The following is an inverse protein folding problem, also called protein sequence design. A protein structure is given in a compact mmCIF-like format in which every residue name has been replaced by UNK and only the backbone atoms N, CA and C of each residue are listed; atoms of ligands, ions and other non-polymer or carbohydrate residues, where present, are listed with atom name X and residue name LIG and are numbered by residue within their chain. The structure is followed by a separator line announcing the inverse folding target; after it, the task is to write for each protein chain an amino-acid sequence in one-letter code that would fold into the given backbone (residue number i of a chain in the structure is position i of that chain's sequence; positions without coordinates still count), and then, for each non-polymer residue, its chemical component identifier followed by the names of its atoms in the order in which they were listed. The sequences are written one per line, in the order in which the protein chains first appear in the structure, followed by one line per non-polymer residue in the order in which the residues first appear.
data_IF_502672712772
#
_entry.id   IF_502672712772
#
_cell.length_a   1.000
_cell.length_b   1.000
_cell.length_c   1.000
_cell.angle_alpha   90.00
_cell.angle_beta   90.00
_cell.angle_gamma   90.00
#
_symmetry.space_group_name_H-M   'P 1'
#
loop_
_entity.id
_entity.type
_entity.pdbx_description
1 polymer ?
#
# COMPACT_ATOMS: atom_id res chain seq x y z
N UNK A 1 14.94 12.63 -2.97
CA UNK A 1 15.58 14.07 -3.47
C UNK A 1 15.79 14.03 -5.08
N UNK A 2 15.37 15.54 -5.12
CA UNK A 2 15.78 15.48 -6.94
C UNK A 2 16.03 16.94 -6.95
N UNK A 3 17.34 17.61 -8.09
CA UNK A 3 16.94 18.98 -8.37
C UNK A 3 16.01 19.53 -9.28
N UNK A 4 16.22 21.17 -9.42
CA UNK A 4 15.60 21.81 -9.96
C UNK A 4 15.59 21.14 -11.75
N UNK A 5 16.70 20.67 -12.11
CA UNK A 5 17.17 19.86 -13.31
C UNK A 5 16.24 18.32 -13.63
N UNK A 6 16.40 17.79 -12.55
CA UNK A 6 15.46 16.70 -12.66
C UNK A 6 14.07 16.85 -12.60
N UNK A 7 13.34 17.75 -12.64
CA UNK A 7 12.26 17.71 -12.60
C UNK A 7 11.84 18.84 -13.76
N UNK A 8 12.86 19.64 -14.41
CA UNK A 8 12.70 20.13 -15.41
C UNK A 8 12.94 19.26 -16.99
N UNK A 9 13.66 17.72 -16.70
CA UNK A 9 13.80 17.18 -17.37
C UNK A 9 12.40 16.16 -17.67
N UNK A 10 11.88 16.07 -16.48
CA UNK A 10 10.38 15.84 -16.50
C UNK A 10 9.03 16.12 -16.84
N UNK A 11 9.65 17.29 -16.93
CA UNK A 11 8.66 18.30 -17.65
C UNK A 11 7.88 18.96 -16.59
N UNK A 12 8.20 19.24 -15.13
CA UNK A 12 7.61 19.52 -14.71
C UNK A 12 7.82 21.01 -14.70
N UNK A 13 7.12 22.46 -14.23
CA UNK A 13 7.39 23.14 -13.45
C UNK A 13 6.96 23.04 -12.39
N UNK A 14 8.59 23.58 -11.88
CA UNK A 14 8.99 23.33 -10.43
C UNK A 14 8.21 24.57 -9.53
N UNK A 15 7.77 26.09 -9.93
CA UNK A 15 6.61 26.44 -9.35
C UNK A 15 5.14 25.86 -9.34
N UNK A 16 4.63 25.28 -10.41
CA UNK A 16 3.70 24.59 -10.10
C UNK A 16 3.58 23.05 -9.50
N UNK A 17 4.65 22.40 -9.47
CA UNK A 17 5.16 21.42 -8.56
C UNK A 17 4.98 21.57 -7.35
N UNK A 18 5.81 22.84 -6.60
CA UNK A 18 5.95 23.45 -5.21
C UNK A 18 4.75 24.28 -4.62
N UNK A 19 4.33 25.48 -5.29
CA UNK A 19 3.26 26.29 -4.57
C UNK A 19 2.32 26.02 -5.48
N UNK A 20 1.64 25.24 -5.90
CA UNK A 20 0.65 25.25 -6.75
C UNK A 20 -0.07 23.83 -6.14
N UNK A 21 0.24 23.27 -6.57
CA UNK A 21 0.18 21.55 -6.45
C UNK A 21 -0.05 21.33 -4.88
N UNK A 22 1.17 21.55 -4.38
CA UNK A 22 1.37 21.25 -3.30
C UNK A 22 2.13 19.80 -2.93
N UNK A 23 2.21 19.35 -3.99
CA UNK A 23 3.35 17.49 -4.68
C UNK A 23 4.28 17.40 -3.83
N UNK A 24 5.34 18.60 -4.04
CA UNK A 24 6.45 18.59 -3.69
C UNK A 24 6.87 19.55 -3.14
N UNK A 25 7.95 19.82 -2.04
CA UNK A 25 8.79 20.88 -0.88
C UNK A 25 9.69 21.23 -2.01
N UNK A 26 10.61 22.61 -1.61
CA UNK A 26 11.49 23.11 -1.91
C UNK A 26 12.10 23.11 -0.62
N UNK A 27 13.73 22.27 -0.45
CA UNK A 27 14.21 22.64 0.47
C UNK A 27 15.81 22.83 -0.11
N UNK A 28 16.57 23.29 1.20
CA UNK A 28 18.06 23.79 0.88
C UNK A 28 19.06 22.76 1.14
N UNK A 29 19.70 22.54 0.16
CA UNK A 29 20.87 21.73 0.23
C UNK A 29 22.26 22.32 0.47
N UNK A 30 22.83 22.54 1.77
CA UNK A 30 24.42 23.03 1.85
C UNK A 30 25.34 22.22 0.65
N UNK A 31 25.76 22.62 -0.23
CA UNK A 31 26.89 22.39 -1.14
C UNK A 31 28.65 22.56 -0.04
N UNK A 32 28.15 23.58 0.07
CA UNK A 32 29.50 24.82 0.52
C UNK A 32 29.28 25.32 1.51
N UNK A 33 30.02 25.47 2.62
CA UNK A 33 30.25 26.98 3.63
C UNK A 33 29.20 28.05 3.88
N UNK A 34 29.52 28.68 2.56
CA UNK A 34 28.36 29.86 1.36
C UNK A 34 26.91 29.67 0.50
N UNK A 35 27.18 28.19 0.03
CA UNK A 35 26.49 27.84 -1.01
C UNK A 35 25.15 26.83 -1.12
N UNK A 36 24.12 27.06 -0.83
CA UNK A 36 23.14 26.37 -0.88
C UNK A 36 22.44 26.42 -2.17
N UNK A 37 21.73 25.02 -2.72
CA UNK A 37 21.05 24.50 -3.73
C UNK A 37 19.83 23.86 -3.64
N UNK A 38 18.57 24.66 -4.24
CA UNK A 38 17.29 23.65 -4.02
C UNK A 38 17.15 22.43 -4.80
N UNK A 39 16.70 22.16 -3.54
CA UNK A 39 16.27 20.70 -3.92
C UNK A 39 15.34 20.33 -3.65
N UNK A 40 14.14 19.75 -4.08
CA UNK A 40 12.64 19.10 -4.14
C UNK A 40 12.77 17.76 -3.46
N UNK A 41 11.86 17.37 -2.90
CA UNK A 41 11.24 16.06 -2.32
C UNK A 41 9.51 16.17 -2.36
N UNK A 42 9.05 15.43 -2.58
CA UNK A 42 7.75 14.77 -1.97
C UNK A 42 7.23 15.21 -0.53
N UNK A 43 6.49 16.11 -0.38
CA UNK A 43 5.61 16.81 0.56
C UNK A 43 5.58 15.78 1.34
N UNK A 44 4.50 14.49 1.30
CA UNK A 44 4.65 13.03 1.77
C UNK A 44 4.78 12.28 1.32
N UNK A 45 5.58 11.15 1.89
CA UNK A 45 5.95 9.33 1.22
C UNK A 45 4.67 9.37 1.08
N UNK A 46 3.77 9.18 1.63
CA UNK A 46 1.94 8.39 0.51
C UNK A 46 2.66 8.89 -0.77
N UNK A 47 2.92 10.08 -1.33
CA UNK A 47 2.59 10.48 -2.87
C UNK A 47 3.43 9.77 -3.30
N UNK A 48 5.08 9.84 -2.74
CA UNK A 48 5.90 8.94 -3.15
C UNK A 48 5.77 7.65 -3.82
N UNK A 49 5.07 6.97 -2.74
CA UNK A 49 5.02 5.72 -2.28
C UNK A 49 3.80 5.27 -3.62
N UNK A 50 2.87 6.10 -3.60
CA UNK A 50 1.60 6.27 -4.64
C UNK A 50 2.47 5.84 -6.21
N UNK A 51 3.25 6.84 -6.42
CA UNK A 51 3.79 7.23 -7.82
C UNK A 51 4.65 5.92 -7.99
N UNK A 52 5.61 5.27 -7.20
CA UNK A 52 5.79 4.42 -7.39
C UNK A 52 5.38 2.87 -7.38
N UNK A 53 4.39 2.99 -7.06
CA UNK A 53 3.14 1.70 -7.36
C UNK A 53 2.69 1.69 -8.87
N UNK A 54 1.85 3.84 -9.57
CA UNK A 54 1.78 3.43 -10.30
C UNK A 54 2.80 3.27 -11.61
N UNK A 55 4.42 3.58 -11.69
CA UNK A 55 5.31 3.43 -12.20
C UNK A 55 5.48 1.93 -12.72
N UNK A 56 5.69 0.96 -11.13
CA UNK A 56 5.94 -0.35 -10.68
C UNK A 56 4.85 -1.27 -12.30
N UNK A 57 3.82 -0.52 -11.63
CA UNK A 57 2.68 -1.21 -12.27
C UNK A 57 2.31 -1.00 -13.97
N UNK A 58 2.99 0.42 -14.61
CA UNK A 58 3.20 0.78 -16.07
C UNK A 58 4.64 -0.03 -16.30
N UNK A 59 5.53 -0.24 -15.45
CA UNK A 59 6.43 -1.19 -15.98
C UNK A 59 5.86 -2.82 -16.34
N UNK A 60 5.00 -3.53 -15.59
CA UNK A 60 4.76 -4.44 -15.44
C UNK A 60 3.77 -4.49 -16.60
N UNK A 61 2.97 -3.97 -16.82
CA UNK A 61 1.87 -4.05 -18.34
C UNK A 61 2.77 -3.60 -19.74
N UNK A 62 3.59 -2.77 -19.61
CA UNK A 62 4.13 -2.54 -20.73
C UNK A 62 5.44 -3.43 -20.54
N UNK A 63 6.10 -4.07 -19.81
CA UNK A 63 7.20 -5.16 -20.18
C UNK A 63 8.16 -4.58 -20.09
N UNK A 64 8.73 -3.56 -19.76
CA UNK A 64 9.83 -2.83 -18.81
C UNK A 64 10.52 -3.19 -17.99
N UNK A 65 11.05 -4.96 -18.71
CA UNK A 65 11.57 -6.06 -17.74
C UNK A 65 13.30 -5.85 -17.18
N UNK A 66 13.76 -4.87 -17.48
CA UNK A 66 14.94 -4.12 -17.37
C UNK A 66 14.42 -3.29 -15.50
N UNK A 67 13.64 -2.99 -15.30
CA UNK A 67 12.81 -1.78 -14.46
C UNK A 67 12.70 -3.00 -13.23
N UNK A 68 11.90 -3.79 -13.29
CA UNK A 68 11.78 -5.06 -13.07
C UNK A 68 12.51 -5.81 -12.40
N UNK A 69 13.79 -6.30 -12.97
CA UNK A 69 14.63 -6.69 -13.13
C UNK A 69 15.01 -6.24 -11.68
N UNK A 70 15.77 -4.84 -12.19
CA UNK A 70 16.29 -4.06 -10.95
C UNK A 70 15.90 -4.54 -9.81
N UNK A 71 14.41 -3.74 -9.75
CA UNK A 71 13.78 -4.26 -8.64
C UNK A 71 14.03 -5.80 -7.56
N UNK A 72 13.39 -6.24 -8.62
CA UNK A 72 13.31 -8.11 -7.96
C UNK A 72 14.65 -8.90 -7.96
N UNK A 73 15.41 -8.18 -9.08
CA UNK A 73 16.93 -9.09 -8.72
C UNK A 73 17.03 -9.70 -10.26
N UNK A 74 18.28 -10.20 -10.98
CA UNK A 74 18.49 -10.93 -12.22
C UNK A 74 17.72 -12.10 -12.43
N UNK A 75 17.04 -12.81 -11.16
CA UNK A 75 16.35 -14.27 -11.10
C UNK A 75 14.68 -13.86 -11.64
N UNK A 76 14.41 -12.41 -11.38
CA UNK A 76 13.28 -12.28 -12.06
C UNK A 76 12.68 -12.73 -13.32
N UNK A 77 11.47 -13.45 -13.29
CA UNK A 77 10.42 -14.51 -14.16
C UNK A 77 9.04 -14.02 -13.71
N UNK A 78 8.57 -13.21 -13.90
CA UNK A 78 6.98 -12.88 -13.52
C UNK A 78 6.73 -13.82 -15.13
N UNK A 79 5.27 -14.33 -15.06
CA UNK A 79 4.62 -14.69 -16.52
C UNK A 79 3.39 -13.91 -15.81
N UNK A 80 2.57 -13.62 -15.22
CA UNK A 80 1.26 -13.25 -14.77
C UNK A 80 0.81 -12.08 -13.47
N UNK A 81 0.07 -11.30 -13.70
CA UNK A 81 -0.17 -10.40 -12.44
C UNK A 81 -0.44 -10.70 -10.88
N UNK A 82 -1.18 -11.86 -11.13
CA UNK A 82 -0.89 -12.44 -9.63
C UNK A 82 0.82 -12.73 -9.24
N UNK A 83 1.14 -12.86 -9.82
CA UNK A 83 2.86 -13.72 -9.69
C UNK A 83 3.56 -12.66 -9.29
N UNK A 84 3.28 -11.49 -10.15
CA UNK A 84 4.12 -10.08 -9.63
C UNK A 84 3.71 -9.53 -8.92
N UNK A 85 2.69 -9.38 -8.40
CA UNK A 85 1.59 -9.18 -7.00
C UNK A 85 2.25 -9.85 -5.48
N UNK A 86 2.41 -11.28 -6.07
CA UNK A 86 3.07 -12.31 -5.23
C UNK A 86 4.36 -11.64 -4.77
N UNK A 87 5.37 -11.94 -6.09
CA UNK A 87 6.58 -11.25 -5.45
C UNK A 87 7.26 -9.65 -5.04
N UNK A 88 6.22 -9.15 -5.15
CA UNK A 88 6.28 -7.30 -4.56
C UNK A 88 6.12 -7.72 -2.67
N UNK A 89 4.76 -8.24 -2.98
CA UNK A 89 4.34 -8.60 -1.34
C UNK A 89 5.71 -9.31 -0.33
N UNK A 90 6.20 -10.67 -1.17
CA UNK A 90 7.27 -10.95 -0.60
C UNK A 90 8.51 -10.10 -0.61
N UNK A 91 8.73 -9.48 -0.91
CA UNK A 91 9.76 -8.51 -0.93
C UNK A 91 9.57 -7.54 0.29
N UNK A 92 8.28 -6.74 0.16
CA UNK A 92 7.69 -5.71 0.90
C UNK A 92 8.14 -6.71 2.92
N UNK A 93 7.24 -8.00 2.68
CA UNK A 93 7.32 -8.42 3.70
C UNK A 93 8.71 -9.29 4.49
N UNK A 94 10.12 -9.18 3.66
CA UNK A 94 11.23 -9.13 4.03
C UNK A 94 12.25 -7.86 4.65
N UNK A 95 11.12 -6.46 4.02
CA UNK A 95 11.51 -5.28 4.71
C UNK A 95 11.44 -4.89 6.11
N UNK A 96 12.73 -4.95 6.68
CA UNK A 96 12.43 -4.67 8.46
C UNK A 96 11.68 -4.05 9.17
N UNK A 97 11.87 -2.77 8.44
CA UNK A 97 11.60 -1.71 8.79
C UNK A 97 9.92 -1.27 8.00
N UNK A 98 9.53 -1.97 6.89
CA UNK A 98 8.16 -1.70 6.30
C UNK A 98 8.24 -0.44 5.58
N UNK A 99 9.32 -0.05 4.99
CA UNK A 99 9.45 1.25 4.20
C UNK A 99 8.42 0.74 2.69
N UNK A 100 8.37 -0.47 2.26
CA UNK A 100 7.57 -0.77 1.22
C UNK A 100 6.05 -1.11 1.54
N UNK A 101 5.28 -1.11 2.74
CA UNK A 101 4.11 -1.27 3.34
C UNK A 101 2.87 -0.96 2.52
N UNK A 102 3.26 0.84 2.09
CA UNK A 102 2.24 1.91 1.64
C UNK A 102 2.44 1.19 -0.20
N UNK A 103 3.47 1.47 -0.15
CA UNK A 103 3.80 0.89 -1.94
C UNK A 103 2.87 -0.47 -1.70
N UNK A 104 2.89 -1.53 -1.49
CA UNK A 104 1.99 -2.57 -2.06
C UNK A 104 0.84 -2.88 -1.73
N UNK A 105 0.33 -1.88 -0.54
CA UNK A 105 -0.74 -1.70 -0.66
C UNK A 105 -1.16 -0.68 -1.74
N UNK A 106 -0.43 0.35 -2.32
CA UNK A 106 -1.25 0.99 -3.41
C UNK A 106 -1.48 0.08 -4.64
N UNK A 107 -0.18 -0.69 -4.82
CA UNK A 107 -0.06 -1.37 -6.33
C UNK A 107 -1.32 -2.79 -5.83
N UNK A 108 -1.51 -3.63 -5.07
CA UNK A 108 -2.41 -3.95 -4.95
C UNK A 108 -3.98 -3.50 -5.22
N UNK A 109 -4.26 -2.13 -4.39
CA UNK A 109 -5.41 -1.31 -4.95
C UNK A 109 -5.58 -1.02 -6.60
N UNK A 110 -4.52 -0.48 -7.16
CA UNK A 110 -4.36 -0.29 -8.75
C UNK A 110 -4.89 -1.57 -9.64
N UNK A 111 -4.81 -3.05 -8.94
CA UNK A 111 -5.29 -3.92 -9.64
C UNK A 111 -7.37 -3.51 -10.12
N UNK A 112 -7.79 -3.23 -8.97
CA UNK A 112 -9.48 -3.05 -8.68
C UNK A 112 -10.10 -2.17 -10.15
N UNK A 113 -11.14 -3.10 -10.67
CA UNK A 113 -11.58 -2.14 -11.63
C UNK A 113 -11.89 -0.53 -11.30
N UNK A 114 -12.09 0.24 -9.97
CA UNK A 114 -12.60 1.57 -9.82
C UNK A 114 -10.90 1.85 -10.22
N UNK A 115 -9.66 1.60 -10.20
CA UNK A 115 -8.43 2.43 -10.28
C UNK A 115 -8.25 2.27 -11.79
N UNK A 116 -8.24 0.90 -12.08
CA UNK A 116 -8.09 1.07 -14.15
C UNK A 116 -9.08 2.03 -14.60
N UNK A 117 -10.24 2.13 -13.88
CA UNK A 117 -10.86 3.21 -15.03
C UNK A 117 -10.56 4.30 -14.59
N UNK A 118 -10.11 4.57 -13.97
CA UNK A 118 -9.79 6.43 -13.08
C UNK A 118 -8.38 6.58 -13.75
N UNK A 119 -7.18 5.59 -13.53
CA UNK A 119 -5.88 5.59 -13.70
C UNK A 119 -5.31 4.86 -15.42
N UNK A 120 -6.77 4.23 -16.31
CA UNK A 120 -5.88 3.12 -16.76
C UNK A 120 -5.16 3.66 -18.28
N UNK A 121 -5.30 5.34 -18.39
CA UNK A 121 -4.13 5.76 -19.28
C UNK A 121 -2.69 5.67 -19.02
N UNK A 122 -2.70 5.62 -17.46
CA UNK A 122 -1.53 5.68 -17.20
C UNK A 122 -0.69 4.16 -16.68
N UNK A 123 -1.47 3.68 -16.23
CA UNK A 123 -1.67 1.80 -15.89
C UNK A 123 -1.03 0.91 -17.42
N UNK A 124 -1.88 1.59 -18.56
CA UNK A 124 -1.87 0.49 -19.47
C UNK A 124 -3.32 -0.30 -19.43
N UNK A 125 -3.70 -0.50 -20.31
CA UNK A 125 -4.69 -0.97 -20.77
C UNK A 125 -4.22 -2.90 -20.26
N UNK A 126 -4.93 -3.29 -18.98
CA UNK A 126 -5.49 -4.57 -18.90
C UNK A 126 -6.68 -4.94 -18.69
N UNK A 127 -7.30 -6.08 -18.77
CA UNK A 127 -8.64 -6.54 -18.49
C UNK A 127 -8.07 -7.97 -17.48
N UNK A 128 -8.18 -6.95 -16.32
CA UNK A 128 -7.96 -8.20 -15.23
C UNK A 128 -9.75 -9.21 -14.62
N UNK A 129 -9.04 -10.01 -15.35
CA UNK A 129 -10.35 -11.09 -14.78
C UNK A 129 -10.82 -11.18 -13.22
N UNK A 130 -12.00 -11.25 -12.94
CA UNK A 130 -11.89 -11.65 -11.39
C UNK A 130 -11.54 -13.08 -11.20
N UNK A 131 -11.38 -13.70 -11.60
CA UNK A 131 -10.48 -15.46 -11.18
C UNK A 131 -8.85 -14.73 -11.18
N UNK A 132 -8.41 -13.39 -11.87
CA UNK A 132 -6.99 -12.78 -11.61
C UNK A 132 -7.18 -12.36 -10.33
N UNK A 133 -8.38 -11.78 -9.86
CA UNK A 133 -7.86 -11.07 -8.30
C UNK A 133 -8.38 -12.05 -7.25
N UNK A 134 -9.13 -12.76 -7.82
CA UNK A 134 -9.14 -14.12 -6.30
C UNK A 134 -8.11 -15.06 -6.25
N UNK A 135 -7.40 -14.83 -7.25
CA UNK A 135 -5.61 -15.42 -6.91
C UNK A 135 -5.05 -14.80 -6.17
N UNK A 136 -4.83 -13.39 -6.57
CA UNK A 136 -4.19 -12.18 -5.53
C UNK A 136 -4.41 -12.46 -4.28
N UNK A 137 -5.97 -12.51 -3.73
CA UNK A 137 -6.48 -12.37 -2.68
C UNK A 137 -5.89 -13.93 -1.99
N UNK A 138 -6.21 -14.90 -2.74
CA UNK A 138 -5.82 -16.18 -1.90
C UNK A 138 -4.36 -16.28 -2.13
N UNK A 139 -3.37 -15.97 -2.88
CA UNK A 139 -1.98 -15.34 -2.58
C UNK A 139 -1.49 -14.62 -1.35
N UNK A 140 -2.15 -13.70 -1.07
CA UNK A 140 -2.05 -12.87 0.44
C UNK A 140 -2.63 -13.76 1.71
N UNK A 141 -3.54 -14.27 1.37
CA UNK A 141 -4.09 -15.19 2.32
C UNK A 141 -3.30 -16.43 3.19
N UNK A 142 -2.02 -16.75 2.06
CA UNK A 142 -1.07 -17.57 1.86
C UNK A 142 -0.03 -17.08 2.78
N UNK A 143 -0.50 -15.84 2.22
CA UNK A 143 1.51 -15.20 2.77
C UNK A 143 1.17 -14.89 4.65
N UNK A 144 0.00 -14.58 4.81
CA UNK A 144 -0.30 -14.84 6.32
C UNK A 144 -0.33 -15.79 7.08
N UNK A 145 0.62 -16.38 7.09
CA UNK A 145 1.19 -17.76 8.14
C UNK A 145 1.55 -17.07 9.51
N UNK A 146 1.79 -18.17 10.29
CA UNK A 146 2.11 -17.69 11.66
C UNK A 146 4.18 -17.48 12.12
N UNK A 147 4.15 -17.55 10.77
CA UNK A 147 5.74 -17.39 10.17
C UNK A 147 6.58 -15.90 10.07
N UNK A 148 5.50 -14.95 9.86
CA UNK A 148 5.48 -13.57 9.74
C UNK A 148 5.00 -12.91 11.36
N UNK A 149 6.25 -11.75 11.14
CA UNK A 149 6.14 -11.07 12.58
C UNK A 149 4.36 -10.16 12.65
N UNK A 150 3.75 -10.13 13.70
CA UNK A 150 2.34 -9.42 14.27
C UNK A 150 2.70 -7.79 13.20
N UNK A 151 3.62 -7.03 13.01
CA UNK A 151 3.35 -5.78 12.35
C UNK A 151 3.54 -5.74 10.62
N UNK A 152 4.06 -7.55 10.60
CA UNK A 152 4.28 -7.52 8.90
C UNK A 152 2.65 -8.22 8.59
N UNK A 153 1.67 -8.93 9.59
CA UNK A 153 0.35 -9.17 9.01
C UNK A 153 -0.09 -7.87 9.20
N UNK A 154 0.02 -7.05 9.48
CA UNK A 154 -0.69 -5.79 9.55
C UNK A 154 -0.86 -5.22 8.05
N UNK A 155 0.05 -5.43 7.47
CA UNK A 155 0.34 -4.97 6.01
C UNK A 155 -0.53 -5.81 5.11
N UNK A 156 0.03 -7.01 5.21
CA UNK A 156 -1.36 -7.97 4.55
C UNK A 156 -2.94 -8.16 4.71
N UNK A 157 -2.91 -7.25 5.79
CA UNK A 157 -4.49 -7.13 6.27
C UNK A 157 -4.51 -6.13 5.17
N UNK A 158 -4.58 -5.15 5.33
CA UNK A 158 -4.15 -3.67 4.71
C UNK A 158 -4.33 -4.05 3.23
N UNK A 159 -3.91 -5.12 2.42
CA UNK A 159 -3.58 -5.28 1.59
C UNK A 159 -4.90 -5.76 0.75
N UNK A 160 -5.01 -6.96 1.88
CA UNK A 160 -6.71 -7.41 1.48
C UNK A 160 -7.96 -6.39 1.45
N UNK A 161 -8.01 -5.30 2.60
CA UNK A 161 -9.13 -4.49 2.70
C UNK A 161 -8.67 -3.40 1.42
N UNK A 162 -7.38 -2.89 1.17
CA UNK A 162 -7.61 -2.29 -0.44
C UNK A 162 -8.49 -3.45 -1.39
N UNK A 163 -8.28 -4.22 -1.35
CA UNK A 163 -8.69 -5.54 -2.52
C UNK A 163 -10.58 -5.65 -2.30
N UNK A 164 -11.04 -4.91 -0.91
CA UNK A 164 -12.06 -5.31 -1.03
C UNK A 164 -12.51 -6.63 -0.19
N UNK A 165 -11.74 -7.10 0.26
CA UNK A 165 -11.59 -8.38 1.11
C UNK A 165 -11.73 -8.32 2.40
N UNK A 166 -12.65 -8.25 2.98
CA UNK A 166 -12.93 -8.07 4.55
C UNK A 166 -12.99 -9.55 5.24
N UNK A 167 -12.57 -10.36 4.78
CA UNK A 167 -12.69 -12.09 5.66
C UNK A 167 -12.34 -11.93 6.57
N UNK A 168 -10.98 -11.84 6.49
CA UNK A 168 -9.87 -11.31 8.10
C UNK A 168 -10.45 -10.66 9.08
N UNK A 169 -11.08 -9.79 8.61
CA UNK A 169 -11.86 -8.43 9.75
C UNK A 169 -12.69 -8.77 9.95
N UNK A 170 -13.86 -9.99 9.46
CA UNK A 170 -14.91 -10.62 10.11
C UNK A 170 -14.65 -11.56 11.16
N UNK A 171 -13.67 -12.42 10.77
CA UNK A 171 -13.12 -13.45 11.33
C UNK A 171 -12.83 -13.05 12.41
N UNK A 172 -11.44 -11.53 12.71
CA UNK A 172 -11.65 -10.71 13.47
C UNK A 172 -12.52 -10.49 14.95
N UNK A 173 -13.26 -9.32 14.39
CA UNK A 173 -14.77 -9.46 14.64
C UNK A 173 -15.51 -10.85 15.65
N UNK A 174 -15.50 -11.76 14.81
CA UNK A 174 -15.95 -13.18 15.28
C UNK A 174 -15.24 -13.89 16.92
N UNK A 175 -13.87 -13.65 16.77
CA UNK A 175 -12.95 -14.12 17.61
C UNK A 175 -13.49 -12.98 19.04
N UNK A 176 -13.42 -12.21 18.69
CA UNK A 176 -13.55 -10.94 19.77
C UNK A 176 -15.16 -11.25 20.67
N UNK A 177 -16.36 -11.19 19.58
CA UNK A 177 -17.06 -11.41 20.02
C UNK A 177 -17.33 -12.60 21.06
N UNK A 178 -16.40 -13.71 20.66
CA UNK A 178 -17.05 -15.09 21.72
C UNK A 178 -15.78 -14.76 23.25
N UNK A 179 -15.18 -14.13 23.41
CA UNK A 179 -14.20 -13.70 24.56
C UNK A 179 -15.10 -12.59 25.41
N UNK A 180 -16.22 -12.15 25.25
CA UNK A 180 -16.97 -11.25 26.16
C UNK A 180 -17.91 -12.26 27.23
N UNK A 181 -17.42 -12.20 28.33
CA UNK A 181 -18.36 -12.80 30.05
C UNK A 181 -19.90 -12.53 29.32
N UNK A 182 -21.26 -13.46 29.41
CA UNK A 182 -22.52 -13.18 29.91
C UNK A 182 -22.26 -12.11 30.91
N UNK A 183 -22.83 -10.70 30.92
CA UNK A 183 -23.41 -9.84 32.05
C UNK A 183 -24.16 -10.84 33.05
N UNK A 184 -23.66 -11.58 34.22
CA UNK A 184 -24.29 -11.79 35.20
C UNK A 184 -25.71 -10.77 35.53
N UNK A 185 -27.14 -11.11 35.22
CA UNK A 185 -27.58 -10.21 35.64
C UNK A 185 -27.45 -10.44 37.55
N UNK A 186 -27.47 -8.98 38.17
CA UNK A 186 -27.30 -9.39 39.55
C UNK A 186 -28.53 -8.43 39.89
N UNK A 187 -29.54 -9.21 39.94
CA UNK A 187 -30.85 -9.13 40.56
C UNK A 187 -30.68 -9.36 42.11
N UNK A 188 -30.37 -8.16 42.68
CA UNK A 188 -30.66 -7.86 43.79
C UNK A 188 -31.83 -7.02 44.40
N UNK A 189 -32.82 -8.15 44.21
CA UNK A 189 -34.57 -7.71 44.24
C UNK A 189 -34.43 -7.49 46.06
N UNK A 190 -34.12 -5.89 46.29
CA UNK A 190 -34.00 -5.37 47.81
C UNK A 190 -35.69 -4.78 47.91
N UNK A 191 -36.73 -5.93 48.61
CA UNK A 191 -37.75 -5.45 49.17
C UNK A 191 -37.58 -4.59 50.16
N UNK A 192 -37.34 -3.04 50.24
CA UNK A 192 -38.03 -2.75 51.41
C UNK A 192 -39.25 -1.83 51.32
N UNK A 193 -40.40 -1.85 51.63
CA UNK A 193 -41.07 -0.70 51.73
C UNK A 193 -42.81 -0.98 52.79
N UNK A 194 -42.85 -0.99 53.62
CA UNK A 194 -44.10 -1.34 54.34
C UNK A 194 -45.01 -0.97 54.05
N UNK A 195 -46.73 -1.21 54.48
CA UNK A 195 -47.29 -0.13 54.95
C UNK A 195 -48.40 -1.79 54.96
N UNK A 196 -49.32 -2.06 56.24
CA UNK A 196 -49.75 -1.27 57.41
C UNK A 196 -49.58 -1.73 58.99
#
# INVERSE_FOLDING_TARGET
MFYQEDLEQCGLDVTEASVYSGVCTEIFKRECVIFQKPVYCFVHLSIQEFLAAVYMFHCFTNRKTEVLKNFFGKKYKESSLDDFLKQVMRKSLQSKNGHLDLFVRFLHGLCLESNQRLLGGLLGQTEISPGTIQRVINNLKEMNSDKISPDRRINIFHCLMEMNDLSLFQEFLKSCAVGSPPLENDHSVHSDSGSD
#
